data_IF_908670444663
#
_entry.id   IF_908670444663
#
_cell.length_a   1.000
_cell.length_b   1.000
_cell.length_c   1.000
_cell.angle_alpha   90.00
_cell.angle_beta   90.00
_cell.angle_gamma   90.00
#
_symmetry.space_group_name_H-M   'P 1'
#
loop_
_entity.id
_entity.type
_entity.pdbx_description
1 polymer ?
#
# COMPACT_ATOMS: atom_id res chain seq x y z
N UNK A 1 19.70 -3.87 12.03
CA UNK A 1 18.71 -3.10 11.58
C UNK A 1 19.01 -1.58 10.72
N UNK A 2 18.51 -1.39 9.49
CA UNK A 2 18.53 0.07 8.87
C UNK A 2 17.50 1.01 9.44
N UNK A 3 18.40 2.07 9.32
CA UNK A 3 17.22 3.40 9.93
C UNK A 3 17.35 4.21 8.66
N UNK A 4 15.88 5.12 8.97
CA UNK A 4 15.51 6.28 8.06
C UNK A 4 15.56 7.51 8.64
N UNK A 5 16.66 7.27 9.84
CA UNK A 5 16.90 8.92 10.27
C UNK A 5 17.62 9.25 9.61
N UNK A 6 17.60 10.92 9.41
CA UNK A 6 18.10 11.92 8.13
C UNK A 6 18.00 11.48 7.14
N UNK A 7 16.83 10.78 6.72
CA UNK A 7 16.29 11.09 5.36
C UNK A 7 14.69 11.16 5.07
N UNK A 8 14.53 11.83 4.23
CA UNK A 8 13.13 12.35 3.84
C UNK A 8 12.50 11.12 2.62
N UNK A 9 11.58 10.79 3.35
CA UNK A 9 10.41 10.48 2.19
C UNK A 9 9.50 11.12 1.71
N UNK A 10 9.21 11.15 0.64
CA UNK A 10 7.84 11.60 -0.54
C UNK A 10 7.07 11.02 -0.78
N UNK A 11 5.80 11.11 -0.56
CA UNK A 11 4.57 10.42 -1.70
C UNK A 11 3.53 11.17 -1.39
N UNK A 12 2.64 10.84 -2.35
CA UNK A 12 1.31 10.86 -2.58
C UNK A 12 0.25 10.44 -1.79
N UNK A 13 -0.96 11.16 -1.37
CA UNK A 13 -2.64 10.05 -1.35
C UNK A 13 -2.38 9.88 0.77
N UNK A 14 -3.10 10.74 1.42
CA UNK A 14 -3.90 10.37 2.75
C UNK A 14 -5.01 9.56 2.52
N UNK A 15 -5.22 8.90 1.83
CA UNK A 15 -6.55 7.83 1.81
C UNK A 15 -6.53 7.17 3.55
N UNK A 16 -7.36 6.28 3.16
CA UNK A 16 -7.80 5.17 4.54
C UNK A 16 -6.63 4.23 4.37
N UNK A 17 -6.17 3.81 3.22
CA UNK A 17 -4.32 2.56 3.67
C UNK A 17 -3.41 4.32 3.70
N UNK A 18 -3.02 5.03 2.16
CA UNK A 18 -2.83 6.06 2.36
C UNK A 18 -1.72 6.98 3.68
N UNK A 19 -3.34 6.58 4.80
CA UNK A 19 -3.07 7.69 5.72
C UNK A 19 -2.22 7.06 6.73
N UNK A 20 -1.77 5.90 6.53
CA UNK A 20 -0.33 5.27 7.36
C UNK A 20 0.52 5.56 6.78
N UNK A 21 0.97 5.89 5.79
CA UNK A 21 2.38 5.87 5.17
C UNK A 21 3.29 7.35 6.10
N UNK A 22 2.73 8.31 6.51
CA UNK A 22 3.19 9.16 7.79
C UNK A 22 4.05 8.47 9.09
N UNK A 23 2.78 7.45 9.58
CA UNK A 23 3.29 7.08 10.76
C UNK A 23 4.35 5.77 10.46
N UNK A 24 4.03 5.10 9.48
CA UNK A 24 5.44 4.20 9.21
C UNK A 24 6.33 4.99 8.80
N UNK A 25 6.55 5.95 8.25
CA UNK A 25 8.27 7.12 8.16
C UNK A 25 8.51 6.90 9.03
N UNK A 26 7.65 7.65 9.99
CA UNK A 26 8.24 8.05 11.36
C UNK A 26 8.59 7.03 11.95
N UNK A 27 8.03 5.71 12.56
CA UNK A 27 8.44 4.83 12.92
C UNK A 27 10.15 4.13 12.83
N UNK A 28 10.27 4.72 11.74
CA UNK A 28 11.82 4.31 10.94
C UNK A 28 12.44 5.25 10.98
N UNK A 29 12.13 6.51 11.92
CA UNK A 29 12.46 7.68 11.72
C UNK A 29 12.99 8.92 11.01
N UNK A 30 11.84 8.39 9.76
CA UNK A 30 12.59 9.38 8.79
C UNK A 30 11.38 10.76 9.08
N UNK A 31 11.90 11.78 8.04
CA UNK A 31 10.84 12.92 8.10
C UNK A 31 10.34 12.55 6.69
N UNK A 32 8.98 13.53 6.65
CA UNK A 32 7.56 12.87 5.87
C UNK A 32 6.91 13.61 5.09
N UNK A 33 6.66 13.86 4.17
CA UNK A 33 6.17 15.02 3.10
C UNK A 33 5.21 13.60 2.25
N UNK A 34 4.11 14.48 2.51
CA UNK A 34 2.72 13.84 1.28
C UNK A 34 2.53 15.47 0.93
N UNK A 35 1.46 14.98 -0.29
CA UNK A 35 0.54 15.90 -1.12
C UNK A 35 -1.16 14.85 -0.93
N UNK A 36 -1.74 15.96 -0.29
CA UNK A 36 -3.05 15.40 -0.34
C UNK A 36 -3.64 16.47 -0.76
N UNK A 37 -5.43 15.92 -1.83
CA UNK A 37 -5.80 17.17 -2.45
C UNK A 37 -6.79 17.49 -1.34
N UNK A 38 -7.56 16.52 -0.50
CA UNK A 38 -8.88 16.46 0.54
C UNK A 38 -8.39 17.21 1.20
N UNK A 39 -8.50 18.53 2.20
CA UNK A 39 -8.31 19.09 3.26
C UNK A 39 -9.07 17.42 4.64
N UNK A 40 -10.00 17.32 4.08
CA UNK A 40 -11.04 16.07 4.97
C UNK A 40 -9.86 15.06 5.48
N UNK A 41 -9.34 14.45 4.69
CA UNK A 41 -8.28 13.41 4.74
C UNK A 41 -7.42 13.63 5.26
N UNK A 42 -7.10 14.83 5.28
CA UNK A 42 -5.72 15.56 6.16
C UNK A 42 -6.15 15.87 7.62
N UNK A 43 -7.02 16.36 8.19
CA UNK A 43 -7.35 16.52 9.22
C UNK A 43 -7.68 15.49 10.14
N UNK A 44 -8.55 14.33 9.15
CA UNK A 44 -8.82 12.28 9.64
C UNK A 44 -7.43 12.37 10.52
N UNK A 45 -6.06 12.32 9.52
CA UNK A 45 -4.99 11.88 9.99
C UNK A 45 -4.46 12.15 11.13
N UNK A 46 -4.52 14.05 11.60
CA UNK A 46 -4.36 14.48 12.05
C UNK A 46 -5.20 14.16 13.31
N UNK A 47 -6.32 14.16 13.49
CA UNK A 47 -7.01 13.68 14.28
C UNK A 47 -6.92 12.04 14.80
N UNK A 48 -6.52 11.27 14.21
CA UNK A 48 -6.37 9.97 14.35
C UNK A 48 -4.96 9.74 15.21
N UNK A 49 -3.70 10.66 15.27
CA UNK A 49 -2.61 11.38 15.46
C UNK A 49 -1.21 10.20 14.49
N UNK A 50 -1.64 9.98 13.40
CA UNK A 50 -0.99 9.21 11.88
C UNK A 50 -0.26 10.24 11.03
N UNK A 51 -0.67 12.01 11.75
CA UNK A 51 0.10 12.97 10.69
C UNK A 51 0.25 14.17 11.65
N UNK A 52 1.58 14.35 11.48
CA UNK A 52 2.31 15.62 12.52
C UNK A 52 1.19 17.25 12.35
N UNK A 53 1.45 17.34 11.20
CA UNK A 53 0.96 18.54 10.52
C UNK A 53 0.64 18.87 9.34
N UNK A 54 0.07 19.54 9.13
CA UNK A 54 -0.55 20.19 7.69
C UNK A 54 -0.33 21.48 7.45
N UNK A 55 -0.37 22.05 6.26
CA UNK A 55 0.04 23.06 5.40
C UNK A 55 -0.76 23.44 4.12
N UNK A 56 -1.01 25.13 4.01
CA UNK A 56 -1.71 24.75 2.33
C UNK A 56 -0.27 25.71 1.48
N UNK A 57 0.45 25.59 2.04
CA UNK A 57 1.80 26.58 1.29
C UNK A 57 2.75 25.38 0.95
N UNK A 58 2.76 25.33 -0.32
CA UNK A 58 3.67 23.95 -0.90
C UNK A 58 5.44 24.23 -0.14
N UNK A 59 5.81 25.55 -0.07
CA UNK A 59 7.04 25.91 0.12
C UNK A 59 7.65 25.83 1.84
N UNK A 60 6.42 26.39 2.13
CA UNK A 60 6.60 25.84 3.58
C UNK A 60 6.21 24.35 3.99
N UNK A 61 5.23 23.86 3.80
CA UNK A 61 5.65 22.44 3.91
C UNK A 61 6.93 21.65 3.30
N UNK A 62 7.83 21.79 2.34
CA UNK A 62 9.22 21.08 1.71
C UNK A 62 10.04 21.83 2.76
N UNK A 63 9.95 23.22 3.05
CA UNK A 63 10.74 23.85 3.89
C UNK A 63 10.65 23.37 5.65
N UNK A 64 9.95 22.53 6.12
CA UNK A 64 9.33 22.09 7.34
C UNK A 64 10.07 20.83 7.36
N UNK A 65 9.83 20.05 6.11
CA UNK A 65 10.18 18.34 5.91
C UNK A 65 11.69 18.25 5.71
N UNK A 66 12.02 19.02 4.64
CA UNK A 66 14.03 19.40 4.69
C UNK A 66 14.55 19.70 5.92
N UNK A 67 13.96 20.73 6.70
CA UNK A 67 14.56 21.32 8.27
C UNK A 67 14.30 19.66 9.05
N UNK A 68 13.48 19.09 8.80
CA UNK A 68 13.37 18.06 10.02
C UNK A 68 14.16 17.03 9.37
N UNK A 69 13.82 16.84 8.47
CA UNK A 69 15.38 15.40 7.72
C UNK A 69 16.82 16.02 7.70
N UNK A 70 16.91 17.47 7.68
CA UNK A 70 18.78 17.76 8.55
C UNK A 70 18.93 17.72 9.72
N UNK A 71 17.93 17.75 10.66
CA UNK A 71 18.16 17.57 12.23
C UNK A 71 17.38 16.06 12.27
N UNK A 72 17.50 15.21 11.57
CA UNK A 72 17.43 14.16 11.84
C UNK A 72 16.19 13.56 12.79
N UNK A 73 15.14 14.69 12.58
CA UNK A 73 13.47 14.44 13.04
C UNK A 73 13.04 13.41 12.38
N UNK A 74 12.30 12.68 13.21
CA UNK A 74 10.90 11.72 12.59
C UNK A 74 9.61 12.49 12.93
N UNK A 75 9.02 13.75 12.23
CA UNK A 75 8.10 14.67 11.63
C UNK A 75 7.49 14.23 10.05
N UNK A 76 6.22 14.34 10.45
CA UNK A 76 5.16 14.27 9.29
C UNK A 76 4.39 15.46 8.88
N UNK A 77 4.39 15.87 7.81
CA UNK A 77 4.12 16.80 7.33
C UNK A 77 3.49 16.72 6.01
N UNK A 78 1.79 17.27 5.96
CA UNK A 78 1.52 17.26 4.77
C UNK A 78 0.80 18.58 3.89
N UNK A 79 1.12 18.35 2.74
CA UNK A 79 0.30 19.86 1.83
C UNK A 79 -0.98 18.87 1.25
N UNK A 80 -1.34 20.29 1.57
CA UNK A 80 -3.03 20.62 0.71
C UNK A 80 -3.17 20.84 -0.44
N UNK A 81 -2.46 19.62 -1.80
CA UNK A 81 -2.36 20.29 -2.61
C UNK A 81 -2.09 18.82 -3.46
N UNK A 82 -1.90 19.23 -5.64
CA UNK A 82 -2.09 17.77 -6.12
C UNK A 82 -0.14 17.33 -5.81
N UNK A 83 -0.37 16.44 -5.82
CA UNK A 83 1.26 15.78 -6.09
C UNK A 83 2.37 15.98 -7.20
N UNK A 84 1.72 16.20 -8.28
CA UNK A 84 2.04 16.59 -9.25
C UNK A 84 2.97 17.94 -9.52
N UNK A 85 2.30 18.88 -8.62
CA UNK A 85 2.65 19.94 -8.38
C UNK A 85 4.03 19.93 -7.34
N UNK A 86 3.50 19.12 -6.12
CA UNK A 86 4.54 18.56 -5.20
C UNK A 86 6.08 18.56 -5.86
N UNK A 87 6.05 17.09 -6.20
CA UNK A 87 7.34 16.55 -7.32
C UNK A 87 8.18 17.92 -8.25
N UNK A 88 7.13 18.06 -8.86
CA UNK A 88 7.53 19.21 -10.11
C UNK A 88 8.29 20.10 -9.04
N UNK A 89 7.89 20.59 -8.29
CA UNK A 89 8.57 21.92 -7.22
C UNK A 89 9.90 21.63 -6.43
N UNK A 90 10.00 20.02 -6.00
CA UNK A 90 10.98 19.19 -5.60
C UNK A 90 12.37 19.08 -6.79
N UNK A 91 11.66 18.91 -8.37
CA UNK A 91 12.68 18.85 -9.02
C UNK A 91 13.50 20.20 -9.40
N UNK A 92 12.32 21.32 -9.32
CA UNK A 92 12.43 22.85 -9.64
C UNK A 92 13.53 23.22 -8.66
N UNK A 93 13.38 22.97 -7.22
CA UNK A 93 14.41 23.32 -6.45
C UNK A 93 15.34 22.45 -5.88
N UNK A 94 15.99 21.68 -7.07
CA UNK A 94 16.94 20.46 -6.76
C UNK A 94 17.17 19.61 -5.52
N UNK A 95 15.66 19.47 -4.93
CA UNK A 95 15.73 18.76 -3.68
C UNK A 95 15.26 17.01 -4.60
N UNK A 96 16.13 15.95 -4.00
CA UNK A 96 16.01 14.89 -4.71
C UNK A 96 15.52 13.96 -2.75
N UNK A 97 14.26 13.44 -3.03
CA UNK A 97 13.88 12.81 -1.67
C UNK A 97 14.86 11.60 -1.34
N UNK A 98 15.12 10.79 0.17
CA UNK A 98 15.76 9.47 0.00
C UNK A 98 14.47 8.31 -0.45
N UNK A 99 13.67 8.26 -0.63
CA UNK A 99 13.02 7.44 -0.89
C UNK A 99 11.75 7.99 -1.47
N UNK A 100 10.51 7.72 -2.80
CA UNK A 100 9.75 8.10 -3.05
C UNK A 100 8.91 7.06 -3.78
N UNK A 101 7.47 7.32 -2.92
CA UNK A 101 6.33 6.33 -3.59
C UNK A 101 5.08 7.12 -3.54
N UNK A 102 3.78 6.40 -3.94
CA UNK A 102 2.69 6.89 -4.05
C UNK A 102 1.67 5.91 -3.31
N UNK A 103 0.48 6.29 -3.23
CA UNK A 103 -0.21 6.03 -2.65
C UNK A 103 -1.57 6.56 -2.91
N UNK A 104 -1.85 7.43 -3.88
CA UNK A 104 -2.72 7.82 -4.61
C UNK A 104 -4.29 6.64 -4.67
N UNK A 105 -5.61 7.04 -4.78
CA UNK A 105 -6.21 5.58 -5.54
C UNK A 105 -6.56 5.88 -7.51
N UNK A 106 -5.25 5.44 -7.80
CA UNK A 106 -5.03 5.60 -9.11
C UNK A 106 -5.59 4.60 -9.52
N UNK A 107 -6.32 3.42 -9.12
CA UNK A 107 -6.76 1.58 -9.31
C UNK A 107 -8.18 2.44 -10.07
N UNK A 108 -8.85 3.91 -9.53
CA UNK A 108 -9.94 4.34 -10.03
C UNK A 108 -9.49 5.59 -10.84
N UNK A 109 -9.81 5.87 -11.63
CA UNK A 109 -9.34 6.97 -12.49
C UNK A 109 -10.90 7.82 -12.22
N UNK A 110 -11.78 7.62 -12.19
CA UNK A 110 -12.98 8.61 -11.82
C UNK A 110 -13.35 8.66 -10.34
N UNK A 111 -12.88 8.33 -9.10
CA UNK A 111 -13.19 8.80 -8.26
C UNK A 111 -12.53 8.71 -7.36
N UNK A 112 -10.86 7.84 -7.49
CA UNK A 112 -9.71 7.81 -7.04
C UNK A 112 -8.86 9.22 -6.98
N UNK A 113 -8.29 9.49 -8.41
CA UNK A 113 -7.49 10.14 -8.49
C UNK A 113 -7.66 11.11 -9.20
N UNK A 114 -7.17 12.43 -8.24
CA UNK A 114 -7.87 14.13 -8.84
C UNK A 114 -6.68 14.68 -10.09
N UNK A 115 -7.55 14.89 -11.18
CA UNK A 115 -6.86 15.71 -12.03
C UNK A 115 -5.72 17.15 -11.78
N UNK A 116 -4.38 17.24 -12.26
CA UNK A 116 -3.73 18.30 -11.96
C UNK A 116 -4.28 19.26 -12.90
N UNK A 117 -4.91 20.57 -13.16
CA UNK A 117 -4.95 21.53 -13.92
C UNK A 117 -5.91 21.04 -15.23
N UNK A 118 -6.09 21.80 -16.02
CA UNK A 118 -7.22 21.15 -17.46
C UNK A 118 -5.93 21.59 -18.78
N UNK A 119 -5.63 20.53 -19.40
CA UNK A 119 -5.15 21.13 -21.23
C UNK A 119 -5.82 21.78 -21.70
N UNK A 120 -5.78 22.84 -22.56
CA UNK A 120 -6.87 23.44 -22.90
C UNK A 120 -6.61 22.47 -24.32
N UNK A 121 -6.90 21.52 -24.97
CA UNK A 121 -7.20 20.63 -25.99
C UNK A 121 -8.28 21.06 -27.25
N UNK A 122 -9.49 21.01 -26.27
CA UNK A 122 -11.06 21.69 -26.62
C UNK A 122 -11.79 22.78 -26.44
N UNK A 123 -10.77 24.19 -26.72
CA UNK A 123 -11.77 25.31 -27.44
C UNK A 123 -12.45 24.80 -28.71
N UNK A 124 -13.06 24.07 -28.66
CA UNK A 124 -13.56 24.35 -30.16
C UNK A 124 -13.77 24.17 -31.62
N UNK A 125 -14.50 23.02 -32.37
CA UNK A 125 -14.49 22.77 -33.59
C UNK A 125 -15.30 23.96 -34.32
N UNK A 126 -15.07 25.54 -33.55
CA UNK A 126 -15.17 26.69 -34.12
C UNK A 126 -14.52 27.59 -35.26
N UNK A 127 -15.06 27.59 -36.54
CA UNK A 127 -13.98 28.44 -37.10
C UNK A 127 -12.77 29.95 -37.25
N UNK A 128 -12.11 29.64 -36.65
CA UNK A 128 -11.51 31.31 -36.51
C UNK A 128 -10.12 31.55 -36.25
N UNK A 129 -9.20 31.88 -36.81
CA UNK A 129 -8.06 32.65 -36.69
C UNK A 129 -6.70 32.13 -35.65
N UNK A 130 -5.72 31.17 -35.96
CA UNK A 130 -4.21 31.02 -35.16
C UNK A 130 -3.72 32.32 -34.91
N UNK A 131 -4.01 32.95 -33.46
CA UNK A 131 -3.17 33.78 -32.99
C UNK A 131 -1.81 33.59 -32.44
N UNK A 132 -1.01 34.00 -33.39
CA UNK A 132 0.25 34.31 -32.56
C UNK A 132 0.91 34.58 -31.08
N UNK A 133 1.06 34.23 -30.70
CA UNK A 133 1.99 34.47 -28.95
C UNK A 133 1.13 35.19 -27.93
N UNK A 134 0.93 34.03 -26.76
CA UNK A 134 1.12 33.85 -26.02
C UNK A 134 1.51 32.80 -24.71
N UNK A 135 1.99 32.74 -24.06
CA UNK A 135 2.29 31.71 -23.17
C UNK A 135 1.17 31.49 -22.43
N UNK A 136 0.15 30.26 -22.81
CA UNK A 136 -0.69 29.69 -22.51
C UNK A 136 -0.97 29.22 -21.28
N UNK A 137 -1.38 30.03 -19.87
CA UNK A 137 -1.04 29.78 -18.65
C UNK A 137 -1.18 28.56 -18.05
N UNK A 138 -0.75 27.46 -17.76
CA UNK A 138 -1.01 26.77 -16.88
C UNK A 138 -1.81 26.77 -15.64
N UNK A 139 -3.33 26.49 -15.19
CA UNK A 139 -3.87 26.58 -14.29
C UNK A 139 -4.44 25.82 -13.44
N UNK A 140 -3.86 25.17 -12.20
CA UNK A 140 -4.16 24.04 -11.57
C UNK A 140 -5.25 24.20 -11.29
N UNK A 141 -6.36 22.97 -11.31
CA UNK A 141 -7.60 22.75 -11.24
C UNK A 141 -7.79 22.98 -9.27
N UNK A 142 -8.87 23.76 -8.80
CA UNK A 142 -9.07 22.90 -7.48
C UNK A 142 -9.78 21.82 -7.08
N UNK A 143 -9.40 21.71 -6.14
CA UNK A 143 -10.03 20.32 -5.61
C UNK A 143 -11.90 20.27 -6.09
N UNK A 144 -12.65 21.63 -6.17
CA UNK A 144 -13.86 21.68 -5.83
C UNK A 144 -14.17 21.61 -8.07
N UNK A 145 -13.07 22.30 -8.02
CA UNK A 145 -13.33 22.30 -9.87
C UNK A 145 -13.09 21.04 -10.62
N UNK A 146 -12.41 20.20 -10.10
CA UNK A 146 -12.44 18.54 -10.49
C UNK A 146 -13.66 17.57 -9.60
N UNK A 147 -13.91 18.40 -8.83
CA UNK A 147 -15.37 17.50 -8.04
C UNK A 147 -16.71 17.75 -8.93
N UNK A 148 -16.85 18.91 -9.40
CA UNK A 148 -18.08 19.69 -10.67
C UNK A 148 -17.23 18.81 -12.11
N UNK A 149 -16.46 19.03 -12.55
CA UNK A 149 -15.92 18.09 -13.24
C UNK A 149 -16.01 16.96 -13.73
N UNK A 150 -16.12 16.12 -12.01
CA UNK A 150 -16.59 14.64 -12.35
C UNK A 150 -17.80 14.73 -12.11
N UNK A 151 -18.65 15.29 -12.09
CA UNK A 151 -20.37 15.52 -12.07
C UNK A 151 -20.67 15.64 -13.41
N UNK A 152 -19.92 16.54 -14.14
CA UNK A 152 -20.66 17.51 -15.60
C UNK A 152 -20.22 16.72 -16.22
N UNK A 153 -18.85 16.14 -16.38
CA UNK A 153 -18.44 15.49 -17.69
C UNK A 153 -17.55 14.33 -17.03
N UNK A 154 -17.94 13.24 -17.29
CA UNK A 154 -17.23 12.13 -16.27
C UNK A 154 -15.98 11.62 -17.37
N UNK A 155 -16.42 11.62 -18.95
CA UNK A 155 -15.35 10.95 -19.24
C UNK A 155 -13.93 12.15 -19.71
N UNK A 156 -14.32 13.33 -19.67
CA UNK A 156 -12.84 13.99 -19.38
C UNK A 156 -12.44 14.30 -18.37
N UNK A 157 -13.14 14.01 -16.98
CA UNK A 157 -12.38 13.92 -15.77
C UNK A 157 -11.28 12.49 -15.90
N UNK A 158 -11.94 11.55 -16.42
CA UNK A 158 -11.25 10.10 -16.42
C UNK A 158 -9.79 10.32 -17.28
N UNK A 159 -10.27 11.05 -18.78
CA UNK A 159 -8.99 11.36 -19.66
C UNK A 159 -7.78 12.07 -18.71
N UNK A 160 -8.46 13.86 -18.27
CA UNK A 160 -7.70 14.12 -17.38
C UNK A 160 -6.82 13.81 -16.13
N UNK A 161 -7.48 12.65 -15.22
CA UNK A 161 -6.77 11.80 -14.73
C UNK A 161 -5.95 10.94 -15.14
N UNK A 162 -5.93 10.05 -16.21
CA UNK A 162 -5.18 9.58 -17.10
C UNK A 162 -3.74 10.24 -17.17
N UNK A 163 -4.06 11.47 -18.09
CA UNK A 163 -2.80 12.69 -18.24
C UNK A 163 -2.17 12.58 -17.20
N UNK A 164 -2.64 13.56 -15.93
CA UNK A 164 -1.90 13.80 -14.83
C UNK A 164 -1.32 12.39 -14.11
N UNK A 165 -1.97 11.04 -14.29
CA UNK A 165 -1.35 10.12 -13.74
C UNK A 165 0.37 9.63 -14.71
N UNK A 166 0.00 9.87 -15.41
CA UNK A 166 1.42 10.02 -16.56
C UNK A 166 2.68 10.96 -16.15
N UNK A 167 2.08 12.44 -16.06
CA UNK A 167 2.64 13.65 -15.21
C UNK A 167 3.69 12.91 -14.59
N UNK A 168 2.55 12.37 -13.13
CA UNK A 168 2.89 12.25 -11.90
C UNK A 168 4.10 11.14 -12.32
N UNK A 169 4.32 9.86 -13.17
CA UNK A 169 5.24 9.41 -13.08
C UNK A 169 6.56 9.80 -14.11
N UNK A 170 6.08 10.72 -14.86
CA UNK A 170 7.39 11.39 -15.24
C UNK A 170 8.36 12.05 -13.83
N UNK A 171 7.40 12.60 -12.97
CA UNK A 171 8.30 13.43 -11.92
C UNK A 171 8.75 12.17 -11.21
N UNK A 172 8.75 11.31 -10.85
CA UNK A 172 8.83 9.90 -10.09
C UNK A 172 10.07 9.31 -10.78
N UNK A 173 10.12 9.31 -12.30
CA UNK A 173 11.54 8.80 -12.88
C UNK A 173 12.15 9.89 -13.01
N UNK A 174 12.16 11.08 -12.99
CA UNK A 174 13.30 11.59 -12.97
C UNK A 174 14.24 12.00 -11.65
N UNK A 175 12.64 12.18 -10.27
CA UNK A 175 13.41 12.04 -9.17
C UNK A 175 14.44 10.80 -9.32
N UNK A 176 13.72 9.43 -9.44
CA UNK A 176 14.46 7.94 -9.48
C UNK A 176 16.05 8.16 -10.09
N UNK A 177 15.56 9.29 -10.96
CA UNK A 177 17.10 9.47 -11.98
C UNK A 177 18.14 10.47 -11.00
N UNK A 178 17.53 11.22 -10.71
CA UNK A 178 18.56 11.86 -9.54
C UNK A 178 19.02 10.97 -8.13
N UNK A 179 19.00 9.61 -8.08
CA UNK A 179 19.25 8.72 -6.90
C UNK A 179 17.90 8.32 -5.99
N UNK A 180 16.64 9.00 -6.00
CA UNK A 180 15.72 8.78 -4.91
C UNK A 180 15.43 7.15 -5.09
N UNK A 181 15.25 6.66 -3.85
CA UNK A 181 14.45 5.34 -4.17
C UNK A 181 13.30 5.25 -4.25
N UNK A 182 12.73 4.64 -5.68
CA UNK A 182 11.33 4.63 -6.14
C UNK A 182 10.86 3.58 -6.50
N UNK A 183 9.89 3.46 -5.54
CA UNK A 183 8.67 1.98 -5.77
C UNK A 183 7.51 2.77 -6.13
N UNK A 184 6.52 1.50 -6.68
CA UNK A 184 5.11 1.52 -6.86
C UNK A 184 4.68 0.73 -5.39
N UNK A 185 3.53 2.03 -5.39
CA UNK A 185 3.06 1.20 -3.41
C UNK A 185 1.55 -0.04 -3.75
N UNK A 186 1.59 -0.08 -5.47
CA UNK A 186 0.32 -1.32 -5.08
C UNK A 186 -1.16 -0.55 -5.66
N UNK A 187 -0.98 0.71 -6.54
CA UNK A 187 -2.17 1.47 -6.63
C UNK A 187 -2.65 1.35 -8.05
N UNK A 188 -1.49 0.58 -9.25
CA UNK A 188 -1.84 0.71 -10.22
C UNK A 188 -1.39 1.80 -10.88
N UNK A 189 -0.70 3.56 -10.46
CA UNK A 189 -0.20 4.02 -10.87
C UNK A 189 0.60 3.81 -12.38
N UNK A 190 1.06 3.07 -12.35
CA UNK A 190 2.74 2.91 -13.60
C UNK A 190 1.68 2.28 -14.57
N UNK A 191 0.37 1.54 -14.44
CA UNK A 191 -0.43 0.64 -15.63
C UNK A 191 -1.24 1.63 -16.10
N UNK A 192 -1.61 2.39 -15.51
CA UNK A 192 -2.52 3.34 -15.63
C UNK A 192 -1.97 4.74 -16.71
N UNK A 193 -0.51 4.63 -15.92
CA UNK A 193 0.10 6.20 -16.99
C UNK A 193 0.38 5.49 -18.21
N UNK A 194 1.07 4.11 -18.53
CA UNK A 194 1.47 3.64 -19.77
C UNK A 194 0.23 3.64 -20.39
N UNK A 195 -1.03 3.03 -20.07
CA UNK A 195 -2.49 3.26 -20.37
C UNK A 195 -2.76 4.65 -20.94
N UNK A 196 -2.45 6.17 -20.45
CA UNK A 196 -2.16 6.86 -20.94
C UNK A 196 -1.67 7.46 -22.33
N UNK A 197 -0.66 6.37 -22.57
CA UNK A 197 -0.31 7.11 -23.61
C UNK A 197 -0.91 6.29 -24.78
N UNK A 198 -0.63 5.01 -24.22
CA UNK A 198 -1.14 4.06 -25.60
C UNK A 198 -2.56 4.50 -25.86
N UNK A 199 -3.28 5.31 -24.89
CA UNK A 199 -4.57 5.89 -25.54
C UNK A 199 -4.68 7.10 -25.83
N UNK A 200 -3.60 7.91 -26.04
CA UNK A 200 -3.07 9.07 -26.44
C UNK A 200 -3.93 10.30 -25.78
N UNK A 201 -4.45 9.96 -24.29
CA UNK A 201 -4.34 10.80 -23.60
C UNK A 201 -3.02 12.16 -23.20
N UNK A 202 -2.24 11.48 -23.25
CA UNK A 202 -0.40 12.11 -22.98
C UNK A 202 0.61 11.68 -24.32
N UNK A 203 1.11 12.34 -24.46
CA UNK A 203 2.16 12.68 -25.37
C UNK A 203 3.41 11.93 -24.80
N UNK A 204 4.12 11.09 -25.21
CA UNK A 204 5.86 10.57 -24.65
C UNK A 204 6.59 11.68 -25.21
N UNK A 205 6.39 12.72 -26.14
CA UNK A 205 7.42 13.50 -26.61
C UNK A 205 7.31 14.98 -25.10
N UNK A 206 6.01 15.12 -25.36
CA UNK A 206 5.75 16.08 -23.86
C UNK A 206 6.18 16.10 -22.86
N UNK A 207 5.90 14.67 -21.96
CA UNK A 207 6.41 13.70 -21.69
C UNK A 207 7.73 13.86 -20.75
N UNK A 208 8.34 13.36 -21.83
CA UNK A 208 9.95 13.68 -21.65
C UNK A 208 10.80 14.29 -22.14
N UNK A 209 9.99 15.81 -22.63
CA UNK A 209 10.62 17.22 -22.91
C UNK A 209 10.31 18.12 -21.15
N UNK A 210 9.71 17.71 -20.16
CA UNK A 210 8.92 17.90 -19.37
C UNK A 210 10.79 18.93 -18.31
N UNK A 211 11.18 17.71 -18.47
CA UNK A 211 12.89 17.96 -17.46
C UNK A 211 14.17 18.22 -18.43
N UNK A 212 14.82 18.81 -18.34
CA UNK A 212 16.13 18.76 -18.81
C UNK A 212 17.48 17.35 -18.70
N UNK A 213 16.55 16.53 -18.24
CA UNK A 213 17.39 15.05 -18.07
C UNK A 213 16.96 14.26 -19.18
N UNK A 214 17.96 13.75 -20.04
CA UNK A 214 17.54 12.59 -21.15
C UNK A 214 16.94 11.52 -20.63
N UNK A 215 15.31 11.36 -20.15
CA UNK A 215 14.96 9.96 -20.00
C UNK A 215 14.50 9.60 -21.80
N UNK A 216 15.09 8.96 -22.46
CA UNK A 216 15.25 9.02 -23.72
C UNK A 216 14.36 8.27 -24.21
N UNK A 217 13.22 7.73 -23.36
CA UNK A 217 11.81 7.04 -23.38
C UNK A 217 11.17 6.83 -21.51
N UNK A 218 9.95 7.35 -22.55
CA UNK A 218 8.63 7.08 -20.88
C UNK A 218 8.59 5.28 -20.91
N UNK A 219 9.18 5.55 -19.72
CA UNK A 219 8.62 3.71 -19.40
C UNK A 219 8.45 3.61 -17.58
N UNK A 220 6.86 3.31 -17.22
CA UNK A 220 6.52 3.55 -16.07
C UNK A 220 6.79 2.99 -15.44
N UNK A 221 7.52 1.64 -15.67
CA UNK A 221 7.89 -0.24 -14.92
C UNK A 221 9.66 0.00 -14.73
N UNK A 222 10.07 0.92 -14.66
CA UNK A 222 11.30 0.97 -14.33
C UNK A 222 11.06 1.11 -12.76
N UNK A 223 9.96 1.67 -12.45
CA UNK A 223 9.81 1.86 -11.20
C UNK A 223 8.88 0.33 -10.92
N UNK A 224 10.16 -0.24 -9.79
CA UNK A 224 9.67 -1.47 -9.84
C UNK A 224 8.75 -1.27 -8.39
N UNK A 225 7.48 -2.43 -8.50
CA UNK A 225 6.42 -3.02 -7.35
C UNK A 225 7.16 -2.91 -5.88
N UNK A 226 6.65 -2.58 -4.85
CA UNK A 226 7.19 -2.79 -3.09
C UNK A 226 7.63 -4.27 -3.09
N UNK A 227 6.20 -5.02 -3.92
CA UNK A 227 6.61 -6.37 -3.47
C UNK A 227 7.67 -7.26 -4.11
N UNK A 228 7.98 -7.31 -5.34
CA UNK A 228 9.31 -8.22 -5.55
C UNK A 228 10.36 -7.15 -4.99
N UNK A 229 10.20 -5.79 -4.58
CA UNK A 229 11.25 -5.06 -4.55
C UNK A 229 11.99 -5.47 -2.71
N UNK A 230 10.62 -5.94 -1.98
CA UNK A 230 10.72 -5.50 -0.66
C UNK A 230 10.27 -6.67 0.18
N UNK A 231 9.03 -7.24 -0.22
CA UNK A 231 8.12 -7.70 0.55
C UNK A 231 7.82 -9.73 0.00
N UNK A 232 8.38 -9.50 -0.81
CA UNK A 232 8.41 -10.95 -1.59
C UNK A 232 8.88 -12.41 -0.68
N UNK A 233 10.24 -11.82 -0.13
CA UNK A 233 11.02 -12.77 0.95
C UNK A 233 10.43 -12.89 2.16
N UNK A 234 9.55 -12.21 2.40
CA UNK A 234 8.62 -12.22 3.60
C UNK A 234 7.56 -13.62 3.46
N UNK A 235 7.00 -13.09 2.29
CA UNK A 235 5.44 -14.28 1.40
C UNK A 235 6.60 -15.80 1.73
N UNK A 236 7.64 -15.72 1.27
CA UNK A 236 7.94 -17.10 1.07
C UNK A 236 7.98 -17.62 2.42
N UNK A 237 8.38 -16.82 3.47
CA UNK A 237 8.14 -17.59 4.89
C UNK A 237 7.04 -17.34 5.01
N UNK A 238 5.73 -17.65 4.51
CA UNK A 238 4.26 -17.29 4.67
C UNK A 238 3.98 -16.49 5.76
N UNK A 239 4.68 -15.08 5.87
CA UNK A 239 4.49 -14.32 6.44
C UNK A 239 3.39 -13.09 5.46
N UNK A 240 2.95 -12.22 6.46
CA UNK A 240 1.67 -11.89 5.89
C UNK A 240 0.98 -10.77 6.48
N UNK A 241 0.21 -9.95 6.52
CA UNK A 241 -0.57 -8.97 7.09
C UNK A 241 -1.76 -9.55 8.27
N UNK A 242 -1.29 -10.31 9.10
CA UNK A 242 -2.17 -11.02 9.74
C UNK A 242 -2.76 -10.44 11.30
N UNK A 243 -3.42 -10.45 11.62
CA UNK A 243 -4.23 -9.43 11.90
C UNK A 243 -5.72 -10.08 12.92
N UNK A 244 -5.88 -8.95 14.09
CA UNK A 244 -7.07 -9.53 14.96
C UNK A 244 -7.43 -8.37 15.39
N UNK A 245 -8.88 -8.76 15.60
CA UNK A 245 -9.63 -7.55 16.27
C UNK A 245 -10.68 -8.09 17.57
N UNK A 246 -10.56 -7.75 18.67
CA UNK A 246 -11.25 -8.05 20.28
C UNK A 246 -12.59 -7.76 20.09
N UNK A 247 -13.60 -9.02 20.22
CA UNK A 247 -15.35 -8.23 19.98
C UNK A 247 -15.48 -7.66 20.77
N UNK A 248 -14.97 -7.50 22.43
CA UNK A 248 -15.20 -7.08 23.54
C UNK A 248 -15.66 -5.42 23.50
N UNK A 249 -14.74 -5.14 22.31
CA UNK A 249 -14.51 -3.68 22.28
C UNK A 249 -13.54 -2.67 23.73
N UNK A 250 -13.55 -3.70 24.25
CA UNK A 250 -11.98 -3.29 25.67
C UNK A 250 -10.49 -3.17 25.22
N UNK A 251 -10.05 -2.01 25.30
CA UNK A 251 -9.04 -1.91 24.92
C UNK A 251 -8.00 -3.19 25.66
N UNK A 252 -8.14 -3.32 26.59
CA UNK A 252 -7.39 -4.01 27.55
C UNK A 252 -7.29 -5.45 27.31
N UNK A 253 -8.19 -6.12 26.56
CA UNK A 253 -8.39 -7.57 25.88
C UNK A 253 -7.09 -7.34 25.05
N UNK A 254 -7.54 -6.46 24.12
CA UNK A 254 -6.12 -5.54 23.14
C UNK A 254 -4.79 -5.89 24.29
N UNK A 255 -4.51 -5.52 24.87
CA UNK A 255 -3.25 -4.74 25.84
C UNK A 255 -2.88 -7.04 26.49
N UNK A 256 -3.86 -7.44 26.55
CA UNK A 256 -3.68 -8.71 26.61
C UNK A 256 -3.03 -9.85 25.46
N UNK A 257 -3.85 -9.46 24.59
CA UNK A 257 -3.34 -10.53 23.24
C UNK A 257 -1.79 -9.85 22.92
N UNK A 258 -1.81 -8.50 22.82
CA UNK A 258 -0.25 -7.88 22.77
C UNK A 258 1.14 -8.73 23.66
N UNK A 259 0.46 -9.15 25.14
CA UNK A 259 1.55 -9.34 26.26
C UNK A 259 1.26 -10.74 25.82
N UNK A 260 0.44 -11.33 25.03
CA UNK A 260 0.68 -12.70 24.90
C UNK A 260 1.60 -12.91 23.70
N UNK A 261 1.61 -12.09 22.81
CA UNK A 261 2.37 -11.68 21.29
C UNK A 261 4.08 -12.00 21.71
N UNK A 262 4.34 -10.84 23.13
CA UNK A 262 5.88 -10.31 23.63
C UNK A 262 5.91 -12.06 24.13
N UNK A 263 5.06 -12.08 24.88
CA UNK A 263 5.42 -13.10 25.47
C UNK A 263 5.98 -14.73 24.86
N UNK A 264 4.84 -15.05 23.15
CA UNK A 264 5.10 -16.37 22.70
C UNK A 264 6.55 -16.42 22.12
N UNK A 265 6.87 -14.67 21.41
CA UNK A 265 8.05 -14.47 20.52
C UNK A 265 8.96 -13.76 20.92
N UNK A 266 9.61 -14.02 21.93
CA UNK A 266 10.39 -12.98 22.46
C UNK A 266 11.94 -13.28 22.23
N UNK A 267 12.33 -13.91 20.69
CA UNK A 267 13.30 -14.22 20.04
C UNK A 267 13.30 -12.86 18.61
N UNK A 268 11.98 -12.22 18.11
CA UNK A 268 11.01 -11.96 17.23
C UNK A 268 11.54 -10.35 17.35
N UNK A 269 12.81 -9.70 17.40
CA UNK A 269 13.06 -8.73 18.21
C UNK A 269 12.23 -7.15 16.91
N UNK A 270 12.31 -7.22 15.91
CA UNK A 270 11.32 -6.88 14.96
C UNK A 270 10.22 -6.52 15.72
N UNK A 271 9.31 -7.73 15.61
CA UNK A 271 8.00 -8.28 15.83
C UNK A 271 7.58 -7.33 17.32
N UNK A 272 8.60 -7.66 18.45
CA UNK A 272 8.59 -7.06 19.90
C UNK A 272 8.26 -5.48 19.85
N UNK A 273 9.52 -4.96 19.13
CA UNK A 273 9.53 -4.13 18.53
C UNK A 273 8.61 -3.30 17.94
N UNK A 274 7.69 -3.72 16.63
CA UNK A 274 6.30 -3.46 16.62
C UNK A 274 5.11 -3.28 17.17
N UNK A 275 4.98 -4.18 18.38
CA UNK A 275 4.09 -4.77 19.00
C UNK A 275 4.52 -3.46 20.19
N UNK A 276 5.80 -2.88 20.78
CA UNK A 276 5.39 -2.06 21.47
C UNK A 276 5.26 -0.38 21.07
N UNK A 277 5.57 -0.49 20.00
CA UNK A 277 5.35 1.09 19.06
C UNK A 277 4.07 1.28 18.46
N UNK A 278 2.53 0.19 18.16
CA UNK A 278 1.78 -0.05 18.03
C UNK A 278 1.06 0.18 18.70
N UNK A 279 1.47 0.23 20.59
CA UNK A 279 0.81 0.22 21.75
C UNK A 279 0.99 1.79 22.13
N UNK A 280 2.27 2.11 21.68
CA UNK A 280 2.22 3.48 22.04
C UNK A 280 2.05 4.41 21.10
N UNK A 281 1.74 4.67 19.88
CA UNK A 281 1.80 5.48 18.83
C UNK A 281 0.03 4.75 18.20
N UNK A 282 -0.35 3.64 17.89
CA UNK A 282 -1.14 3.74 16.89
C UNK A 282 -2.83 3.45 17.85
N UNK A 283 -3.47 4.88 17.22
CA UNK A 283 -4.94 4.98 18.04
C UNK A 283 -6.04 4.27 17.35
N UNK A 284 -7.06 4.03 18.06
CA UNK A 284 -7.93 2.44 17.62
C UNK A 284 -8.91 3.20 17.28
N UNK A 285 -9.33 2.72 16.03
CA UNK A 285 -10.71 2.98 15.20
C UNK A 285 -11.84 1.86 15.16
N UNK A 286 -12.67 2.11 16.03
CA UNK A 286 -13.81 0.82 15.63
C UNK A 286 -13.41 0.01 16.99
N UNK A 287 -13.61 -1.56 16.75
CA UNK A 287 -12.94 -2.44 17.75
C UNK A 287 -11.73 -2.20 17.84
N UNK A 288 -11.23 -2.75 19.41
CA UNK A 288 -9.15 -2.04 19.40
C UNK A 288 -9.10 -3.71 18.52
N UNK A 289 -8.28 -2.86 17.57
CA UNK A 289 -7.37 -4.44 16.38
C UNK A 289 -5.78 -4.05 16.46
N UNK A 290 -4.93 -5.31 16.04
CA UNK A 290 -3.72 -5.41 16.09
C UNK A 290 -3.42 -5.67 14.76
N UNK A 291 -2.87 -5.66 13.99
CA UNK A 291 -2.20 -5.67 12.88
C UNK A 291 -0.73 -6.63 13.54
N UNK A 292 -0.02 -7.64 13.32
CA UNK A 292 1.28 -8.62 13.63
C UNK A 292 1.57 -9.04 12.41
N UNK A 293 2.65 -9.18 11.51
CA UNK A 293 3.08 -10.04 10.86
C UNK A 293 3.34 -11.19 11.10
N UNK A 294 2.78 -12.33 11.15
CA UNK A 294 3.28 -13.68 11.58
C UNK A 294 3.27 -14.79 9.98
N UNK A 295 4.61 -15.48 10.46
CA UNK A 295 5.07 -16.28 9.55
C UNK A 295 4.54 -17.66 9.66
N UNK A 296 4.59 -18.62 8.79
CA UNK A 296 3.98 -20.13 8.47
C UNK A 296 4.20 -20.70 9.92
N UNK A 297 3.60 -21.57 10.58
CA UNK A 297 3.71 -22.39 11.46
C UNK A 297 3.07 -20.88 13.15
N UNK A 298 3.71 -19.76 13.20
CA UNK A 298 3.39 -18.73 13.89
C UNK A 298 2.10 -18.46 14.03
N UNK A 299 1.48 -18.47 13.00
CA UNK A 299 -0.07 -18.28 12.81
C UNK A 299 -0.75 -18.74 13.66
N UNK A 300 -0.79 -20.29 13.17
CA UNK A 300 -1.42 -21.68 14.20
C UNK A 300 -1.22 -21.21 15.46
N UNK A 301 -0.01 -21.53 16.14
CA UNK A 301 0.42 -21.21 17.24
C UNK A 301 -0.19 -19.52 18.32
N UNK A 302 -0.49 -18.83 17.34
CA UNK A 302 -0.96 -17.74 17.62
C UNK A 302 -2.57 -17.65 18.13
N UNK A 303 -3.25 -18.17 17.26
CA UNK A 303 -4.38 -18.51 16.64
C UNK A 303 -5.37 -19.47 18.35
N UNK A 304 -4.11 -20.98 18.44
CA UNK A 304 -4.39 -21.13 19.74
C UNK A 304 -4.02 -20.43 21.01
N UNK A 305 -3.23 -19.96 21.10
CA UNK A 305 -2.80 -18.69 21.89
C UNK A 305 -4.49 -18.22 22.51
N UNK A 306 -4.60 -17.29 21.73
CA UNK A 306 -5.84 -16.35 21.70
C UNK A 306 -6.97 -17.36 21.81
N UNK A 307 -7.39 -18.50 21.43
CA UNK A 307 -8.46 -19.27 21.80
C UNK A 307 -8.28 -19.50 23.72
N UNK A 308 -7.43 -19.77 23.73
CA UNK A 308 -7.15 -20.30 25.42
C UNK A 308 -7.17 -19.28 26.02
N UNK A 309 -7.16 -18.09 25.94
CA UNK A 309 -7.11 -16.89 26.52
C UNK A 309 -8.35 -16.68 26.70
N UNK A 310 -9.33 -16.72 25.47
CA UNK A 310 -10.72 -16.67 25.16
C UNK A 310 -11.20 -17.38 26.33
N UNK A 311 -10.92 -18.85 26.33
CA UNK A 311 -11.65 -19.81 27.25
C UNK A 311 -11.22 -19.66 28.51
N UNK A 312 -10.01 -19.15 29.06
CA UNK A 312 -10.08 -18.64 30.22
C UNK A 312 -10.24 -17.62 30.72
N UNK A 313 -10.83 -16.50 30.29
CA UNK A 313 -11.70 -15.84 30.22
C UNK A 313 -10.83 -13.96 30.69
N UNK A 314 -9.08 -14.16 30.41
CA UNK A 314 -8.24 -13.61 30.35
C UNK A 314 -8.51 -12.38 29.30
N UNK A 315 -9.62 -12.63 28.38
CA UNK A 315 -10.37 -11.72 27.26
C UNK A 315 -11.38 -12.37 27.31
N UNK A 316 -12.61 -10.96 27.39
CA UNK A 316 -13.61 -11.06 28.08
C UNK A 316 -14.37 -11.76 27.08
N UNK A 317 -14.21 -11.31 25.79
CA UNK A 317 -15.18 -11.90 24.41
C UNK A 317 -14.39 -12.37 23.73
N UNK A 318 -15.15 -13.34 22.36
CA UNK A 318 -14.32 -13.91 21.18
C UNK A 318 -13.42 -12.87 20.60
N UNK A 319 -12.24 -13.29 20.04
CA UNK A 319 -11.85 -12.45 18.77
C UNK A 319 -11.94 -13.07 17.60
N UNK A 320 -12.14 -11.92 16.58
CA UNK A 320 -11.80 -12.45 15.14
C UNK A 320 -10.21 -12.37 14.66
N UNK A 321 -9.70 -13.41 14.03
CA UNK A 321 -8.52 -13.50 13.60
C UNK A 321 -8.85 -13.64 12.12
N UNK A 322 -8.13 -12.98 11.19
CA UNK A 322 -7.84 -12.87 10.04
C UNK A 322 -6.75 -11.76 9.30
N UNK A 323 -7.16 -11.15 8.16
CA UNK A 323 -5.89 -10.78 7.40
C UNK A 323 -6.57 -9.67 6.31
N UNK A 324 -5.40 -9.05 5.55
CA UNK A 324 -5.99 -8.09 4.12
C UNK A 324 -6.16 -9.68 3.16
N UNK A 325 -6.47 -9.62 2.14
CA UNK A 325 -6.76 -9.98 0.85
C UNK A 325 -5.17 -10.14 0.22
N UNK A 326 -3.97 -9.25 0.15
CA UNK A 326 -3.02 -8.99 0.27
C UNK A 326 -2.10 -9.76 1.08
N UNK A 327 -1.71 -10.90 1.12
CA UNK A 327 -1.33 -12.06 1.66
C UNK A 327 -0.75 -13.25 0.80
N UNK A 328 0.71 -13.95 1.08
CA UNK A 328 2.18 -14.91 0.64
C UNK A 328 0.99 -15.85 -0.04
N UNK A 329 -0.60 -16.46 0.09
CA UNK A 329 -0.46 -17.31 -0.62
C UNK A 329 -2.35 -17.00 -1.34
N UNK A 330 -2.57 -16.06 -1.74
CA UNK A 330 -3.98 -15.29 -1.18
C UNK A 330 -4.29 -14.24 -2.58
N UNK A 331 -3.31 -14.00 -3.32
CA UNK A 331 -3.40 -13.16 -4.39
C UNK A 331 -2.93 -13.21 -5.84
N UNK A 332 -3.59 -13.13 -6.89
CA UNK A 332 -2.78 -13.43 -8.32
C UNK A 332 -2.86 -11.46 -8.53
N UNK A 333 -1.86 -10.55 -8.71
CA UNK A 333 -2.23 -8.82 -8.80
C UNK A 333 -0.73 -9.18 -9.70
N UNK A 334 -0.22 -9.16 -11.13
CA UNK A 334 1.02 -8.83 -12.08
C UNK A 334 1.25 -7.59 -11.77
N UNK A 335 0.77 -6.76 -11.19
CA UNK A 335 0.72 -5.11 -11.12
C UNK A 335 1.53 -4.84 -9.65
N UNK A 336 1.63 -5.81 -8.98
CA UNK A 336 1.51 -5.97 -7.12
C UNK A 336 2.21 -6.81 -6.73
N UNK A 337 1.20 -7.68 -6.07
CA UNK A 337 1.55 -9.03 -5.38
C UNK A 337 2.57 -10.10 -6.25
N UNK A 338 2.03 -10.32 -7.30
CA UNK A 338 2.79 -11.20 -8.14
C UNK A 338 3.76 -10.71 -9.21
N UNK A 339 3.59 -9.56 -9.16
CA UNK A 339 4.94 -8.39 -10.44
C UNK A 339 5.75 -9.51 -10.16
N UNK A 340 6.72 -9.88 -11.54
CA UNK A 340 7.78 -10.27 -11.93
C UNK A 340 8.32 -11.53 -10.70
N UNK A 341 7.26 -12.62 -11.36
CA UNK A 341 7.14 -14.02 -10.82
C UNK A 341 8.64 -14.58 -11.44
N UNK A 342 9.57 -15.54 -10.53
CA UNK A 342 10.83 -15.85 -11.23
C UNK A 342 11.00 -16.71 -11.97
N UNK A 343 9.68 -17.80 -12.20
CA UNK A 343 9.29 -18.57 -13.55
C UNK A 343 7.70 -17.69 -14.42
N UNK A 344 7.92 -16.37 -14.10
CA UNK A 344 6.77 -16.32 -15.43
C UNK A 344 5.13 -16.37 -14.98
N UNK A 345 4.76 -16.39 -13.37
CA UNK A 345 3.93 -17.27 -13.43
C UNK A 345 3.02 -15.71 -12.90
N UNK A 346 2.95 -14.64 -12.95
CA UNK A 346 2.52 -12.99 -12.17
C UNK A 346 0.99 -13.24 -12.71
N UNK A 347 0.38 -13.89 -13.54
CA UNK A 347 -0.94 -13.73 -13.84
C UNK A 347 -1.62 -15.33 -13.79
N UNK A 348 -1.20 -16.28 -13.10
CA UNK A 348 -1.93 -17.31 -12.55
C UNK A 348 -2.90 -17.40 -11.36
N UNK A 349 -4.23 -17.19 -11.27
CA UNK A 349 -4.74 -16.69 -10.86
C UNK A 349 -5.64 -18.32 -10.03
N UNK A 350 -4.94 -19.03 -10.17
CA UNK A 350 -5.61 -20.65 -9.57
C UNK A 350 -5.42 -20.53 -7.91
N UNK A 351 -4.09 -19.94 -7.57
CA UNK A 351 -3.73 -20.23 -6.33
C UNK A 351 -4.95 -19.08 -5.31
N UNK A 352 -5.12 -17.82 -5.71
CA UNK A 352 -6.12 -17.52 -4.50
C UNK A 352 -7.47 -17.85 -4.49
N UNK A 353 -7.66 -19.03 -6.09
CA UNK A 353 -9.01 -19.94 -5.94
C UNK A 353 -8.83 -20.95 -4.73
N UNK A 354 -7.48 -21.84 -5.23
CA UNK A 354 -7.67 -22.68 -4.19
C UNK A 354 -7.31 -22.46 -2.35
N UNK A 355 -6.85 -21.24 -2.40
CA UNK A 355 -6.77 -20.57 -1.06
C UNK A 355 -7.88 -19.82 -0.56
N UNK A 356 -9.19 -19.78 -1.20
CA UNK A 356 -10.35 -19.43 -0.83
C UNK A 356 -10.96 -21.59 -0.69
N UNK A 357 -11.21 -22.10 -1.71
CA UNK A 357 -11.91 -23.63 -1.20
C UNK A 357 -10.84 -24.05 -0.30
N UNK A 358 -9.09 -24.25 0.03
CA UNK A 358 -9.17 -24.84 1.12
C UNK A 358 -9.51 -24.13 2.67
N UNK A 359 -9.31 -22.81 2.74
CA UNK A 359 -9.71 -22.26 3.85
C UNK A 359 -11.45 -22.62 4.39
N UNK A 360 -12.23 -22.82 3.38
CA UNK A 360 -13.22 -23.36 3.41
C UNK A 360 -13.74 -24.70 4.14
N UNK A 361 -12.54 -25.54 3.49
CA UNK A 361 -12.54 -27.14 3.90
C UNK A 361 -11.92 -27.26 4.72
N UNK A 362 -10.96 -26.27 5.46
CA UNK A 362 -10.05 -26.35 6.63
C UNK A 362 -11.48 -25.68 7.94
N UNK A 363 -12.22 -25.10 7.46
CA UNK A 363 -13.37 -24.69 8.58
C UNK A 363 -13.03 -22.97 9.21
N UNK A 364 -12.73 -22.28 7.96
CA UNK A 364 -12.29 -20.81 8.40
C UNK A 364 -14.16 -19.89 8.63
N UNK A 365 -14.19 -18.95 9.11
CA UNK A 365 -15.55 -18.65 9.80
C UNK A 365 -16.05 -18.20 8.56
N UNK A 366 -15.49 -17.30 7.65
CA UNK A 366 -15.92 -17.05 6.31
C UNK A 366 -15.06 -16.51 5.56
N UNK A 367 -15.18 -17.12 4.51
CA UNK A 367 -14.12 -16.66 3.50
C UNK A 367 -15.01 -15.68 2.59
N UNK A 368 -13.65 -15.25 1.42
CA UNK A 368 -14.39 -14.68 0.25
C UNK A 368 -13.27 -14.44 -0.89
N UNK A 369 -14.14 -14.15 -2.30
CA UNK A 369 -13.67 -14.12 -3.02
C UNK A 369 -13.60 -12.79 -4.10
N UNK A 370 -12.64 -12.15 -4.56
CA UNK A 370 -13.05 -10.50 -4.75
C UNK A 370 -11.97 -10.67 -5.76
N UNK A 371 -12.26 -9.62 -6.80
CA UNK A 371 -11.98 -9.21 -8.00
C UNK A 371 -11.47 -7.93 -8.35
N UNK A 372 -10.40 -7.50 -8.61
CA UNK A 372 -9.72 -6.01 -8.48
C UNK A 372 -9.34 -4.83 -7.25
N UNK A 373 -9.35 -5.43 -6.51
CA UNK A 373 -8.96 -5.15 -5.20
C UNK A 373 -7.44 -4.27 -5.08
N UNK A 374 -7.40 -2.94 -5.17
CA UNK A 374 -6.50 -2.06 -4.72
C UNK A 374 -5.88 -2.07 -6.13
N UNK A 375 -5.57 -2.59 -7.23
CA UNK A 375 -5.01 -2.27 -8.39
C UNK A 375 -6.09 -1.79 -9.29
N UNK A 376 -7.07 -1.99 -8.86
CA UNK A 376 -8.56 -1.96 -9.85
C UNK A 376 -8.83 -2.92 -10.88
N UNK A 377 -10.09 -2.66 -11.64
CA UNK A 377 -10.80 -3.69 -12.22
C UNK A 377 -10.07 -4.40 -13.38
N UNK A 378 -9.99 -5.51 -13.67
CA UNK A 378 -9.09 -6.42 -14.37
C UNK A 378 -7.86 -7.05 -14.31
N UNK A 379 -7.44 -6.28 -12.56
CA UNK A 379 -6.07 -6.38 -12.15
C UNK A 379 -5.94 -7.35 -11.09
N UNK A 380 -6.30 -7.54 -10.91
CA UNK A 380 -6.41 -8.83 -9.45
C UNK A 380 -7.38 -9.76 -9.53
N UNK A 381 -6.84 -10.83 -8.51
CA UNK A 381 -7.76 -11.91 -8.42
C UNK A 381 -7.75 -12.17 -6.66
N UNK A 382 -8.22 -12.05 -5.58
CA UNK A 382 -7.69 -12.41 -4.23
C UNK A 382 -8.53 -13.43 -3.32
N UNK A 383 -8.12 -14.00 -2.59
CA UNK A 383 -9.24 -14.39 -1.33
C UNK A 383 -8.79 -13.91 0.19
N UNK A 384 -9.90 -13.35 0.49
CA UNK A 384 -9.44 -13.40 2.47
C UNK A 384 -10.46 -14.55 3.02
N UNK A 385 -9.89 -14.56 4.28
CA UNK A 385 -10.49 -15.75 5.40
C UNK A 385 -10.52 -14.81 6.83
N UNK A 386 -11.19 -15.13 7.86
CA UNK A 386 -11.20 -15.14 9.06
C UNK A 386 -12.30 -16.16 9.60
N UNK A 387 -11.41 -16.44 11.05
CA UNK A 387 -11.82 -17.13 11.76
C UNK A 387 -11.84 -16.48 13.16
N UNK A 388 -13.23 -17.03 14.07
CA UNK A 388 -13.70 -16.80 15.70
C UNK A 388 -12.46 -18.04 16.38
N UNK A 389 -11.91 -17.20 17.11
CA UNK A 389 -11.83 -17.72 18.81
C UNK A 389 -12.72 -17.56 19.09
N UNK A 390 -13.56 -18.44 19.68
CA UNK A 390 -14.22 -18.39 21.07
C UNK A 390 -14.14 -18.81 22.35
N UNK A 391 -13.08 -19.51 22.15
CA UNK A 391 -12.61 -20.55 23.74
C UNK A 391 -13.14 -21.71 23.31
N UNK A 392 -13.57 -22.22 22.57
CA UNK A 392 -14.42 -24.02 22.31
C UNK A 392 -13.02 -24.60 21.71
N UNK A 393 -13.32 -25.93 22.48
CA UNK A 393 -12.00 -27.28 21.84
C UNK A 393 -12.90 -27.12 20.17
N UNK A 394 -13.37 -26.95 20.00
CA UNK A 394 -13.59 -26.98 18.33
C UNK A 394 -13.36 -25.79 17.54
N UNK A 395 -13.55 -24.81 18.15
CA UNK A 395 -12.33 -24.08 17.72
C UNK A 395 -10.68 -24.17 17.61
N UNK A 396 -10.32 -24.66 18.90
CA UNK A 396 -9.30 -25.09 18.03
C UNK A 396 -8.44 -26.02 17.20
N UNK A 397 -9.48 -26.92 16.64
CA UNK A 397 -9.59 -28.19 15.57
C UNK A 397 -8.97 -26.97 14.46
N UNK A 398 -10.53 -26.02 14.15
CA UNK A 398 -10.70 -25.08 12.93
C UNK A 398 -9.32 -24.34 12.88
N UNK A 399 -8.75 -23.34 13.70
CA UNK A 399 -8.12 -22.58 13.79
C UNK A 399 -6.21 -23.13 13.78
N UNK A 400 -6.13 -24.44 14.40
CA UNK A 400 -5.06 -25.14 13.62
C UNK A 400 -5.24 -25.72 12.34
N UNK A 401 -6.18 -25.66 11.50
CA UNK A 401 -6.00 -25.95 9.97
C UNK A 401 -5.68 -24.85 9.39
N UNK A 402 -7.07 -23.96 9.21
CA UNK A 402 -7.14 -22.71 8.71
C UNK A 402 -5.32 -21.92 8.79
N UNK A 403 -5.26 -21.76 10.02
CA UNK A 403 -4.24 -21.04 10.34
C UNK A 403 -2.89 -21.54 10.00
N UNK A 404 -2.61 -23.04 9.87
CA UNK A 404 -1.76 -23.88 9.22
C UNK A 404 -1.87 -23.48 7.45
N UNK A 405 -3.12 -23.97 6.81
CA UNK A 405 -3.26 -24.09 5.77
C UNK A 405 -3.43 -22.88 4.80
N UNK A 406 -3.85 -21.66 5.72
CA UNK A 406 -3.68 -19.99 4.99
C UNK A 406 -2.09 -19.53 4.62
N UNK A 407 -1.21 -19.77 5.07
CA UNK A 407 -0.35 -19.50 5.29
C UNK A 407 0.82 -20.71 4.25
N UNK A 408 0.56 -21.89 4.71
CA UNK A 408 0.85 -22.85 3.89
C UNK A 408 1.24 -22.53 2.12
N UNK A 409 -0.23 -22.24 1.86
CA UNK A 409 -0.67 -22.31 0.33
C UNK A 409 -0.16 -20.89 -0.26
N UNK A 410 0.63 -19.71 0.27
CA UNK A 410 2.14 -19.07 0.32
C UNK A 410 3.42 -19.72 0.31
N UNK A 411 3.67 -20.67 0.88
CA UNK A 411 5.16 -21.34 0.95
C UNK A 411 4.65 -22.25 -0.42
N UNK A 412 3.42 -23.04 -0.54
CA UNK A 412 3.34 -23.90 -1.90
C UNK A 412 3.91 -22.89 -3.00
N UNK A 413 2.73 -21.78 -3.20
CA UNK A 413 2.98 -21.21 -4.74
C UNK A 413 3.93 -20.70 -4.74
N UNK A 414 5.15 -19.87 -3.94
CA UNK A 414 6.46 -19.55 -3.75
C UNK A 414 7.11 -20.64 -4.46
N UNK A 415 7.35 -21.77 -3.45
CA UNK A 415 8.03 -22.88 -3.95
C UNK A 415 7.77 -23.69 -5.06
N UNK A 416 6.96 -23.77 -6.00
CA UNK A 416 6.01 -24.18 -6.93
C UNK A 416 7.13 -23.05 -8.11
N UNK A 417 6.79 -21.61 -8.00
CA UNK A 417 7.40 -20.56 -9.11
C UNK A 417 9.49 -20.45 -8.61
N UNK A 418 9.59 -21.44 -7.49
CA UNK A 418 10.92 -21.85 -7.80
C UNK A 418 12.12 -20.34 -6.99
N UNK A 419 11.57 -20.23 -5.42
CA UNK A 419 12.02 -19.83 -4.83
C UNK A 419 12.73 -20.16 -3.39
N UNK A 420 13.44 -20.27 -3.47
CA UNK A 420 14.60 -21.32 -2.10
C UNK A 420 14.14 -20.93 -1.35
N UNK A 421 13.73 -19.88 -0.59
CA UNK A 421 13.71 -19.53 0.73
C UNK A 421 12.00 -20.26 1.19
N UNK A 422 11.36 -20.47 0.19
CA UNK A 422 9.71 -20.64 0.04
C UNK A 422 10.10 -22.72 0.29
N UNK A 423 11.03 -22.95 -0.90
CA UNK A 423 11.61 -24.47 -0.45
C UNK A 423 11.78 -25.06 0.47
N UNK A 424 12.94 -23.75 1.23
CA UNK A 424 13.84 -23.98 2.06
C UNK A 424 12.82 -24.59 3.43
N UNK A 425 11.87 -23.49 3.57
CA UNK A 425 10.49 -23.62 4.79
C UNK A 425 9.79 -24.14 4.77
N UNK A 426 9.40 -24.88 3.07
CA UNK A 426 8.56 -26.13 3.40
C UNK A 426 9.37 -26.91 3.65
N UNK A 427 10.21 -27.88 3.35
CA UNK A 427 11.36 -28.92 3.43
C UNK A 427 11.17 -28.78 5.97
N UNK A 428 12.04 -27.56 5.88
CA UNK A 428 12.24 -27.64 7.23
C UNK A 428 10.69 -27.40 8.03
N UNK A 429 9.69 -27.13 7.59
CA UNK A 429 8.30 -26.86 8.29
C UNK A 429 7.46 -27.77 8.31
N UNK A 430 7.60 -28.64 7.38
CA UNK A 430 7.11 -30.16 6.98
C UNK A 430 5.73 -29.29 5.98
N UNK A 431 5.83 -28.69 5.13
CA UNK A 431 4.51 -28.18 4.19
C UNK A 431 4.54 -29.29 2.63
N UNK A 432 3.72 -30.10 3.13
CA UNK A 432 3.90 -31.22 1.96
C UNK A 432 3.66 -30.80 0.47
N UNK A 433 4.60 -30.48 0.05
CA UNK A 433 4.64 -30.01 -1.97
C UNK A 433 4.69 -31.09 -2.77
N UNK A 434 4.00 -31.26 -3.35
CA UNK A 434 4.24 -32.79 -4.30
C UNK A 434 4.32 -32.39 -5.55
N UNK A 435 5.59 -33.15 -5.87
CA UNK A 435 7.13 -32.88 -6.82
C UNK A 435 8.00 -32.25 -6.28
N UNK A 436 7.82 -31.64 -4.91
CA UNK A 436 9.47 -30.95 -4.27
C UNK A 436 9.56 -31.78 -3.00
N UNK A 437 10.42 -32.75 -2.74
CA UNK A 437 10.61 -33.94 -1.77
C UNK A 437 11.21 -33.30 -1.05
#
# INVERSE_FOLDING_TARGET
>A
MGTLRGRLVVTGGLGGMGGAQPLAATFNGAAFLAAEVDRARIEKRLKTRYLDRMTESLDEAIDWAVRARDAGQAVSVAWLGNIVDLLAELVRRNITPDVLTDQTSAHDPLKGYVPNGIGNSEQGTGNGKRGTGSSAGFRPLTYEQALALRESDPERYVRESYRTMAEHVVCMLELQHRGAVTFDYGNNLRGHAKEAVERGYASEGELTSRFSSPASRFDPFRIPGFVPAYIRPLFCLGSGPFRWAVLSGDPRDLAVTDDAVLATFPEEEHLCRWIRLAREKVAFQGLPARICWLKYGQRAKMGLVFNRLVREGKVSAPIVIGRDHLDCGSVASPNRETEAMKDGSDAIADWPILNALLNTACGATWVSVHHGGGVGMGYSIHAGQVIVCDGSEAADRRLERVLTADPAMGVLRHADAGYDEAIAVAREQGVDVPGLG
#
